data_IF_531910112892
#
_entry.id   IF_531910112892
#
_cell.length_a   1.000
_cell.length_b   1.000
_cell.length_c   1.000
_cell.angle_alpha   90.00
_cell.angle_beta   90.00
_cell.angle_gamma   90.00
#
_symmetry.space_group_name_H-M   'P 1'
#
loop_
_entity.id
_entity.type
_entity.pdbx_description
1 polymer ?
#
# COMPACT_ATOMS: atom_id res chain seq x y z
N UNK A 1 57.64 -6.79 -22.17
CA UNK A 1 56.95 -5.51 -21.36
C UNK A 1 55.90 -5.40 -21.41
N UNK A 2 55.20 -5.42 -20.43
CA UNK A 2 53.53 -5.86 -20.67
C UNK A 2 53.13 -4.48 -20.67
N UNK A 3 52.14 -3.71 -20.99
CA UNK A 3 51.57 -2.42 -21.37
C UNK A 3 50.52 -2.56 -20.32
N UNK A 4 51.06 -2.17 -18.93
CA UNK A 4 50.11 -1.41 -17.89
C UNK A 4 49.05 -0.55 -18.63
N UNK A 5 47.97 -0.53 -19.11
CA UNK A 5 47.10 0.31 -19.39
C UNK A 5 46.19 0.26 -18.44
N UNK A 6 46.53 1.56 -17.55
CA UNK A 6 45.70 1.60 -16.68
C UNK A 6 44.50 2.37 -17.23
N UNK A 7 43.35 1.72 -17.13
CA UNK A 7 42.13 2.17 -17.16
C UNK A 7 41.91 3.84 -16.02
N UNK A 8 41.68 4.93 -16.94
CA UNK A 8 41.56 6.10 -16.45
C UNK A 8 40.24 6.10 -15.71
N UNK A 9 40.11 6.23 -14.40
CA UNK A 9 39.13 6.71 -13.53
C UNK A 9 38.14 7.67 -14.29
N UNK A 10 38.24 8.08 -15.64
CA UNK A 10 37.77 9.01 -16.38
C UNK A 10 36.33 9.04 -17.22
N UNK A 11 35.62 7.78 -16.61
CA UNK A 11 34.35 7.60 -17.05
C UNK A 11 33.26 6.95 -15.97
N UNK A 12 33.38 6.85 -14.91
CA UNK A 12 32.58 6.50 -13.70
C UNK A 12 31.45 7.33 -13.45
N UNK A 13 30.58 6.40 -14.10
CA UNK A 13 29.02 7.27 -14.00
C UNK A 13 28.48 7.28 -12.64
N UNK A 14 28.20 8.23 -12.30
CA UNK A 14 28.04 8.65 -10.58
C UNK A 14 26.87 7.48 -10.06
N UNK A 15 27.47 7.05 -8.81
CA UNK A 15 26.04 6.09 -8.52
C UNK A 15 25.11 6.22 -7.95
N UNK A 16 23.84 6.42 -8.26
CA UNK A 16 22.15 7.52 -8.23
C UNK A 16 22.43 7.05 -6.65
N UNK A 17 21.51 8.03 -5.95
CA UNK A 17 21.35 8.27 -4.42
C UNK A 17 20.20 7.43 -4.66
N UNK A 18 20.01 6.39 -4.09
CA UNK A 18 19.12 5.55 -3.62
C UNK A 18 17.76 5.89 -3.15
N UNK A 19 17.48 6.97 -2.74
CA UNK A 19 16.25 7.66 -2.17
C UNK A 19 15.88 8.24 -3.13
N UNK A 20 15.69 8.75 -4.00
CA UNK A 20 15.49 9.51 -5.38
C UNK A 20 14.74 8.48 -6.07
N UNK A 21 14.62 7.35 -5.68
CA UNK A 21 14.47 6.40 -6.67
C UNK A 21 13.39 5.68 -5.55
N UNK A 22 12.77 5.51 -4.34
CA UNK A 22 12.12 5.07 -3.57
C UNK A 22 12.96 4.05 -2.67
N UNK A 23 14.10 4.02 -2.57
CA UNK A 23 15.02 2.62 -2.38
C UNK A 23 15.99 3.20 -1.00
N UNK A 24 15.60 2.45 -0.15
CA UNK A 24 16.17 2.18 1.41
C UNK A 24 17.42 1.93 1.04
N UNK A 25 18.68 2.38 1.85
CA UNK A 25 19.70 1.49 1.76
C UNK A 25 19.98 1.02 3.09
N UNK A 26 19.18 0.95 3.56
CA UNK A 26 19.13 -0.58 4.79
C UNK A 26 17.70 -1.30 4.29
N UNK A 27 16.87 -1.27 4.21
CA UNK A 27 15.81 -2.03 3.51
C UNK A 27 15.41 -2.60 2.10
N UNK A 28 16.19 -1.49 0.67
CA UNK A 28 15.81 -1.47 -0.33
C UNK A 28 14.26 -1.36 -0.66
N UNK A 29 13.61 -1.94 -1.25
CA UNK A 29 12.67 -1.60 -1.94
C UNK A 29 11.59 -1.11 -0.70
N UNK A 30 11.39 -1.94 0.70
CA UNK A 30 10.80 -1.92 1.62
C UNK A 30 11.47 -0.77 2.24
N UNK A 31 10.19 -0.05 2.71
CA UNK A 31 9.84 1.59 3.00
C UNK A 31 10.59 1.46 4.21
N UNK A 32 11.25 2.36 4.62
CA UNK A 32 12.06 3.22 5.93
C UNK A 32 12.02 4.56 6.10
N UNK A 33 11.29 5.19 7.50
CA UNK A 33 10.55 4.28 8.27
C UNK A 33 9.70 3.19 7.89
N UNK A 34 9.16 3.01 8.81
CA UNK A 34 7.88 1.62 8.20
C UNK A 34 6.74 2.64 7.72
N UNK A 35 5.58 1.20 7.09
CA UNK A 35 4.22 2.69 6.50
C UNK A 35 3.42 2.89 7.74
N UNK A 36 2.52 3.69 7.01
CA UNK A 36 2.25 4.42 7.91
C UNK A 36 0.70 3.34 8.46
N UNK A 37 0.56 2.87 9.69
CA UNK A 37 -0.01 1.99 10.15
C UNK A 37 -1.52 2.16 10.24
N UNK A 38 -2.08 3.57 10.20
CA UNK A 38 -3.23 4.16 10.25
C UNK A 38 -3.78 5.78 9.43
N UNK A 39 -4.74 5.55 8.46
CA UNK A 39 -5.02 6.95 8.50
C UNK A 39 -5.72 7.64 9.82
N UNK A 40 -5.13 9.23 10.25
CA UNK A 40 -5.37 9.61 11.07
C UNK A 40 -6.87 10.62 11.40
N UNK A 41 -6.98 10.64 10.28
CA UNK A 41 -8.09 11.41 10.03
C UNK A 41 -9.33 11.27 10.11
N UNK A 42 -10.07 11.23 10.98
CA UNK A 42 -11.78 10.74 11.13
C UNK A 42 -12.57 10.55 9.86
N UNK A 43 -12.23 11.30 8.48
CA UNK A 43 -12.73 11.14 7.12
C UNK A 43 -12.94 10.04 6.88
N UNK A 44 -11.42 9.15 6.64
CA UNK A 44 -11.05 7.84 6.27
C UNK A 44 -11.40 6.86 7.27
N UNK A 45 -11.81 7.10 8.46
CA UNK A 45 -12.29 6.04 9.13
C UNK A 45 -13.06 4.82 9.03
N UNK A 46 -14.31 4.95 7.79
CA UNK A 46 -14.75 3.70 7.25
C UNK A 46 -13.83 2.88 6.52
N UNK A 47 -13.16 3.50 6.02
CA UNK A 47 -11.96 2.07 5.33
C UNK A 47 -11.19 1.81 6.36
N UNK A 48 -10.78 2.40 7.71
CA UNK A 48 -9.86 1.89 8.72
C UNK A 48 -10.69 0.72 9.35
N UNK A 49 -11.88 1.35 9.36
CA UNK A 49 -13.11 -0.13 10.60
C UNK A 49 -13.40 -0.98 9.90
N UNK A 50 -13.37 -1.15 8.25
CA UNK A 50 -13.68 -2.14 7.66
C UNK A 50 -12.25 -3.40 7.74
N UNK A 51 -11.18 -2.77 7.92
CA UNK A 51 -9.88 -3.28 7.75
C UNK A 51 -9.30 -3.90 9.02
N UNK A 52 -10.29 -3.24 9.98
CA UNK A 52 -9.79 -3.49 11.89
C UNK A 52 -10.88 -5.12 11.68
N UNK A 53 -12.12 -5.16 11.18
CA UNK A 53 -12.52 -6.38 11.39
C UNK A 53 -13.19 -7.33 10.20
N UNK A 54 -11.36 -7.05 9.02
CA UNK A 54 -12.33 -7.08 7.93
C UNK A 54 -12.36 -9.04 7.81
N UNK A 55 -11.46 -9.97 8.66
CA UNK A 55 -11.88 -11.01 8.76
C UNK A 55 -12.97 -11.72 9.08
N UNK A 56 -13.45 -10.88 10.33
CA UNK A 56 -14.95 -11.36 10.88
C UNK A 56 -15.81 -11.01 10.11
N UNK A 57 -15.98 -9.50 9.33
CA UNK A 57 -16.62 -9.50 8.38
C UNK A 57 -16.79 -10.69 7.20
N UNK A 58 -15.72 -11.13 6.95
CA UNK A 58 -15.99 -12.21 5.54
C UNK A 58 -16.53 -13.51 6.38
N UNK A 59 -16.26 -13.67 7.44
CA UNK A 59 -16.17 -15.13 7.89
C UNK A 59 -17.74 -15.31 8.34
N UNK A 60 -18.53 -13.95 8.69
CA UNK A 60 -19.91 -13.37 9.49
C UNK A 60 -20.50 -13.24 7.90
N UNK A 61 -19.86 -13.14 6.96
CA UNK A 61 -20.28 -12.75 5.59
C UNK A 61 -21.47 -11.08 5.38
N UNK A 62 -20.68 -10.55 6.27
CA UNK A 62 -21.33 -9.12 6.37
C UNK A 62 -20.49 -7.93 5.46
N UNK A 63 -19.27 -8.52 4.92
CA UNK A 63 -18.15 -7.62 4.36
C UNK A 63 -19.08 -6.35 3.32
N UNK A 64 -19.90 -7.39 2.17
CA UNK A 64 -20.05 -6.79 1.17
C UNK A 64 -21.34 -5.59 1.65
N UNK A 65 -22.35 -5.90 2.31
CA UNK A 65 -23.06 -5.41 2.67
C UNK A 65 -22.72 -4.21 3.40
N UNK A 66 -21.53 -4.10 4.46
CA UNK A 66 -20.97 -3.04 5.25
C UNK A 66 -20.13 -2.45 4.05
N UNK A 67 -19.69 -2.51 2.68
CA UNK A 67 -18.80 -2.15 1.66
C UNK A 67 -19.52 -1.18 0.91
N UNK A 68 -20.67 -1.77 0.65
CA UNK A 68 -22.32 -1.23 -0.16
C UNK A 68 -22.45 -0.02 0.95
N UNK A 69 -22.62 0.24 2.29
CA UNK A 69 -23.33 0.83 3.15
C UNK A 69 -22.08 2.69 3.57
N UNK A 70 -20.80 2.42 2.95
CA UNK A 70 -19.74 3.18 3.12
C UNK A 70 -20.46 4.26 2.12
N UNK A 71 -19.90 5.57 2.77
CA UNK A 71 -19.48 6.79 1.91
C UNK A 71 -18.89 6.40 0.59
N UNK A 72 -19.04 7.07 -0.03
CA UNK A 72 -18.10 7.50 -1.47
C UNK A 72 -17.15 8.49 -0.80
N UNK A 73 -15.71 8.52 -0.73
CA UNK A 73 -14.55 9.43 -0.08
C UNK A 73 -13.72 10.49 -1.33
N UNK A 74 -13.54 10.78 -1.29
CA UNK A 74 -12.77 11.91 -1.84
C UNK A 74 -11.26 11.01 -1.51
N UNK A 75 -10.32 11.94 -2.10
CA UNK A 75 -8.89 11.74 -1.63
C UNK A 75 -8.30 12.62 -1.69
N UNK A 76 -8.55 13.88 -1.24
CA UNK A 76 -8.24 15.22 -1.47
C UNK A 76 -7.49 15.61 0.13
N UNK A 77 -7.71 15.21 0.97
CA UNK A 77 -7.15 15.06 1.80
C UNK A 77 -5.89 14.11 2.47
N UNK A 78 -5.58 13.44 1.76
CA UNK A 78 -4.37 13.12 1.57
C UNK A 78 -3.14 13.01 1.12
N UNK A 79 -2.63 13.99 2.15
CA UNK A 79 -0.83 15.19 2.63
C UNK A 79 -0.02 14.54 1.91
N UNK A 80 0.05 13.52 2.47
CA UNK A 80 1.54 12.98 2.64
C UNK A 80 1.73 11.51 1.46
N UNK A 81 2.97 11.23 1.05
CA UNK A 81 2.98 10.13 0.32
C UNK A 81 2.63 8.23 1.13
N UNK A 82 2.83 8.39 2.45
CA UNK A 82 2.53 7.77 3.32
C UNK A 82 1.02 7.58 3.49
N UNK A 83 0.01 8.59 3.59
CA UNK A 83 -1.06 8.61 3.43
C UNK A 83 -1.57 7.82 2.09
N UNK A 84 -0.67 8.75 0.68
CA UNK A 84 -1.70 7.70 -0.15
C UNK A 84 -1.22 6.40 -0.63
N UNK A 85 -0.02 6.06 -0.01
CA UNK A 85 0.18 4.54 -0.05
C UNK A 85 -0.64 3.57 0.72
N UNK A 86 -0.91 4.67 1.88
CA UNK A 86 -1.97 3.79 2.94
C UNK A 86 -3.43 3.43 2.33
N UNK A 87 -3.77 4.38 1.67
CA UNK A 87 -5.33 4.66 1.31
C UNK A 87 -5.58 3.48 0.46
N UNK A 88 -4.40 3.81 -0.86
CA UNK A 88 -4.53 2.61 -1.78
C UNK A 88 -4.55 1.17 -1.16
N UNK A 89 -3.35 0.83 -0.32
CA UNK A 89 -3.24 -0.51 0.21
C UNK A 89 -4.38 -0.97 1.14
N UNK A 90 -5.80 0.38 1.39
CA UNK A 90 -6.76 -0.10 2.34
C UNK A 90 -7.63 -0.59 0.80
N UNK A 91 -8.20 -0.05 0.13
CA UNK A 91 -8.76 0.02 -1.01
C UNK A 91 -8.89 -1.07 -1.43
N UNK A 92 -7.37 -1.53 -2.01
CA UNK A 92 -6.97 -2.34 -2.71
C UNK A 92 -7.00 -3.78 -1.97
N UNK A 93 -6.89 -4.00 -0.57
CA UNK A 93 -7.25 -5.42 0.18
C UNK A 93 -9.20 -4.94 0.06
N UNK A 94 -9.75 -4.39 0.43
CA UNK A 94 -10.79 -4.22 0.12
C UNK A 94 -11.82 -4.86 -0.56
N UNK A 95 -11.25 -4.16 -1.66
CA UNK A 95 -11.58 -4.40 -3.20
C UNK A 95 -11.17 -5.78 -3.60
N UNK A 96 -10.44 -6.71 -3.40
CA UNK A 96 -10.30 -8.10 -3.59
C UNK A 96 -10.81 -8.85 -2.24
N UNK A 97 -10.98 -7.95 -1.24
CA UNK A 97 -11.85 -8.81 0.17
C UNK A 97 -13.75 -9.00 -0.61
N UNK A 98 -13.80 -7.78 -1.03
CA UNK A 98 -15.55 -7.54 -1.85
C UNK A 98 -15.60 -8.59 -2.56
N UNK A 99 -14.65 -8.67 -3.68
CA UNK A 99 -14.76 -9.52 -5.06
C UNK A 99 -14.84 -11.34 -4.49
N UNK A 100 -13.74 -11.62 -3.89
CA UNK A 100 -13.27 -13.06 -3.82
C UNK A 100 -13.97 -13.15 -2.17
N UNK A 101 -13.76 -12.72 -0.90
CA UNK A 101 -13.98 -13.01 0.15
C UNK A 101 -15.20 -13.65 0.59
N UNK A 102 -16.57 -13.68 -0.19
CA UNK A 102 -18.08 -13.81 0.00
C UNK A 102 -17.60 -15.68 0.37
N UNK A 103 -16.49 -16.54 -0.74
CA UNK A 103 -16.22 -17.96 -0.50
C UNK A 103 -17.09 -18.88 -1.22
N UNK A 104 -18.54 -17.80 -1.64
CA UNK A 104 -19.83 -18.21 -2.38
C UNK A 104 -19.75 -17.92 -4.13
N UNK A 105 -19.63 -17.12 -3.77
CA UNK A 105 -19.80 -16.59 -5.60
C UNK A 105 -18.66 -15.61 -5.64
N UNK A 106 -18.68 -14.72 -7.01
CA UNK A 106 -17.86 -13.91 -7.54
C UNK A 106 -18.26 -12.53 -7.76
N UNK A 107 -18.44 -11.40 -6.49
CA UNK A 107 -18.81 -10.39 -7.33
C UNK A 107 -18.16 -9.64 -8.62
N UNK A 108 -19.37 -9.22 -9.73
CA UNK A 108 -19.15 -8.90 -11.13
C UNK A 108 -18.59 -7.04 -11.35
N UNK A 109 -18.55 -6.56 -10.16
CA UNK A 109 -18.74 -5.12 -9.89
C UNK A 109 -18.37 -4.59 -8.26
N UNK A 110 -17.86 -3.59 -8.25
CA UNK A 110 -17.01 -3.03 -7.11
C UNK A 110 -17.75 -1.67 -6.92
N UNK A 111 -18.70 -1.76 -5.98
CA UNK A 111 -19.20 -0.57 -5.48
C UNK A 111 -18.22 0.93 -5.31
N UNK A 112 -19.25 1.83 -5.86
CA UNK A 112 -18.49 3.39 -6.28
C UNK A 112 -17.94 3.73 -4.52
N UNK A 113 -18.30 2.99 -3.39
CA UNK A 113 -17.68 3.80 -2.52
C UNK A 113 -16.45 2.83 -2.46
N UNK A 114 -15.81 2.64 -3.32
CA UNK A 114 -14.81 1.44 -3.21
C UNK A 114 -13.75 1.88 -4.60
N UNK A 115 -14.75 1.90 -5.65
CA UNK A 115 -14.11 1.70 -6.77
C UNK A 115 -13.47 3.28 -7.37
N UNK A 116 -14.84 4.64 -6.93
CA UNK A 116 -14.12 5.71 -6.63
C UNK A 116 -12.73 6.21 -6.47
N UNK A 117 -12.72 6.07 -4.55
CA UNK A 117 -11.26 6.78 -4.11
C UNK A 117 -10.03 6.07 -4.62
N UNK A 118 -10.57 4.74 -5.15
CA UNK A 118 -9.81 3.81 -5.57
C UNK A 118 -8.79 3.96 -6.71
N UNK A 119 -9.36 4.55 -7.61
CA UNK A 119 -9.20 4.91 -8.84
C UNK A 119 -8.56 6.43 -8.44
N UNK A 120 -9.05 6.92 -8.13
CA UNK A 120 -8.54 8.23 -7.75
C UNK A 120 -7.11 8.05 -6.73
N UNK A 121 -7.28 7.18 -5.88
CA UNK A 121 -6.17 6.94 -4.79
C UNK A 121 -4.68 6.72 -6.06
N UNK A 122 -5.06 5.51 -7.07
CA UNK A 122 -4.35 5.17 -8.01
C UNK A 122 -3.53 5.99 -8.71
N UNK A 123 -4.44 7.26 -9.16
CA UNK A 123 -4.12 7.93 -10.11
C UNK A 123 -2.94 8.68 -9.14
N UNK A 124 -3.03 8.85 -7.93
CA UNK A 124 -1.96 9.97 -7.27
C UNK A 124 -0.76 9.04 -7.25
N UNK A 125 -0.69 7.71 -6.85
CA UNK A 125 0.31 6.98 -6.56
C UNK A 125 1.34 6.65 -8.29
N UNK A 126 -0.05 6.74 -9.68
CA UNK A 126 0.64 6.29 -10.58
C UNK A 126 0.65 4.52 -10.30
N UNK A 127 -0.02 3.95 -10.01
CA UNK A 127 -0.27 2.72 -9.94
C UNK A 127 -1.83 2.06 -10.17
N UNK A 128 -1.83 1.25 -11.31
CA UNK A 128 -3.55 0.75 -11.60
C UNK A 128 -3.85 0.52 -10.42
N UNK A 129 -5.45 0.37 -10.12
CA UNK A 129 -6.38 0.03 -9.08
C UNK A 129 -6.36 -1.73 -9.13
N UNK A 130 -5.31 -2.11 -9.04
CA UNK A 130 -4.78 -3.92 -8.83
C UNK A 130 -4.10 -4.06 -7.52
N UNK A 131 -4.75 -5.17 -6.40
CA UNK A 131 -3.45 -5.45 -5.38
C UNK A 131 -2.58 -5.89 -5.93
N UNK A 132 -1.58 -4.82 -5.84
CA UNK A 132 -0.25 -5.38 -5.93
C UNK A 132 0.73 -5.59 -5.09
N UNK A 133 1.82 -6.08 -5.46
CA UNK A 133 2.55 -6.30 -4.19
C UNK A 133 3.32 -4.82 -3.18
N UNK A 134 3.57 -4.06 -3.82
CA UNK A 134 3.63 -2.95 -3.10
C UNK A 134 2.46 -2.60 -1.84
N UNK A 135 1.70 -2.70 -2.19
CA UNK A 135 -0.10 -2.46 -1.34
C UNK A 135 -0.10 -4.06 -0.39
N UNK A 136 0.17 -4.89 -1.13
CA UNK A 136 -0.08 -6.16 0.00
C UNK A 136 1.36 -6.85 0.73
N UNK A 137 2.61 -6.15 0.49
CA UNK A 137 3.77 -6.56 1.30
C UNK A 137 4.55 -5.32 1.66
N UNK A 138 5.08 -4.85 0.16
CA UNK A 138 5.83 -3.65 0.97
C UNK A 138 5.47 -2.41 1.37
N UNK A 139 4.20 -2.14 1.79
CA UNK A 139 3.21 -1.07 2.89
C UNK A 139 2.40 -1.40 3.83
N UNK A 140 2.55 -2.59 4.16
CA UNK A 140 1.80 -3.31 4.49
C UNK A 140 2.60 -4.56 6.20
N UNK A 141 3.60 -3.38 6.60
CA UNK A 141 3.86 -4.32 8.02
C UNK A 141 4.11 -3.29 9.01
N UNK A 142 4.69 -3.36 9.97
CA UNK A 142 4.88 -2.72 11.38
C UNK A 142 5.86 -3.83 12.16
N UNK A 143 6.64 -3.40 12.73
CA UNK A 143 7.17 -3.70 13.88
C UNK A 143 6.37 -3.79 14.81
N UNK A 144 6.29 -5.28 15.61
CA UNK A 144 6.08 -5.40 16.79
C UNK A 144 6.31 -4.84 18.24
N UNK A 145 7.53 -4.72 18.26
CA UNK A 145 8.17 -3.46 19.24
C UNK A 145 9.13 -2.74 18.14
N UNK A 146 9.01 -0.71 18.00
CA UNK A 146 9.00 -0.05 17.22
C UNK A 146 10.73 0.09 17.81
N UNK A 147 10.91 -0.18 18.79
CA UNK A 147 12.52 -0.01 18.90
C UNK A 147 12.96 -1.30 19.28
N UNK A 148 12.71 -2.25 18.64
CA UNK A 148 13.07 -3.96 18.30
C UNK A 148 13.81 -4.55 17.05
N UNK A 149 14.15 -5.46 16.71
CA UNK A 149 14.93 -6.12 15.73
C UNK A 149 13.60 -6.17 15.04
N UNK A 150 14.15 -6.04 13.48
CA UNK A 150 13.38 -6.32 12.28
C UNK A 150 13.28 -7.92 12.41
N UNK A 151 12.51 -9.00 12.67
CA UNK A 151 12.57 -10.39 13.00
C UNK A 151 10.52 -10.54 13.21
N UNK A 152 10.56 -11.21 12.59
CA UNK A 152 9.06 -12.37 13.01
C UNK A 152 9.00 -12.82 13.80
N UNK A 153 9.64 -13.08 14.86
CA UNK A 153 9.22 -13.36 16.01
C UNK A 153 9.09 -12.31 17.11
#
# INVERSE_FOLDING_TARGET
>A
MVAHHQLQERDRIPLPILEEYDVSPVTGFVPYPQPLARLSQSYYRPWEEIMDQLNHLIDSRQLRSRVEQMPVLGVDRLETRQEQQRAYTLLSIIAHSYVWGSGLDIAQSIPESVAVPWQAASDIIDIPPVLTYASNDLWNWKLKDPNGPHTIE
#
